data_IF_757169257489
#
_entry.id   IF_757169257489
#
_cell.length_a   1.000
_cell.length_b   1.000
_cell.length_c   1.000
_cell.angle_alpha   90.00
_cell.angle_beta   90.00
_cell.angle_gamma   90.00
#
_symmetry.space_group_name_H-M   'P 1'
#
loop_
_entity.id
_entity.type
_entity.pdbx_description
1 polymer ?
#
# COMPACT_ATOMS: atom_id res chain seq x y z
N UNK A 1 2.56 -17.43 13.13
CA UNK A 1 3.69 -16.74 12.68
C UNK A 1 3.25 -15.60 12.59
N UNK A 2 2.68 -14.69 12.29
CA UNK A 2 2.04 -13.43 12.24
C UNK A 2 2.32 -12.58 13.75
N UNK A 3 2.31 -13.29 14.66
CA UNK A 3 2.42 -12.37 15.89
C UNK A 3 3.74 -12.30 16.50
N UNK A 4 4.79 -13.01 15.98
CA UNK A 4 6.64 -12.66 16.70
C UNK A 4 7.09 -11.55 14.90
N UNK A 5 6.37 -11.62 14.20
CA UNK A 5 7.14 -10.32 12.85
C UNK A 5 6.62 -9.17 13.36
N UNK A 6 4.78 -9.11 13.44
CA UNK A 6 4.89 -8.21 13.87
C UNK A 6 5.34 -7.39 15.60
N UNK A 7 5.49 -8.27 16.12
CA UNK A 7 6.06 -7.95 17.78
C UNK A 7 7.65 -7.12 16.84
N UNK A 8 7.76 -7.87 16.26
CA UNK A 8 9.20 -7.35 15.61
C UNK A 8 9.59 -6.12 14.80
N UNK A 9 8.56 -5.73 14.05
CA UNK A 9 8.10 -4.13 13.40
C UNK A 9 7.57 -3.25 14.57
N UNK A 10 7.06 -3.44 14.99
CA UNK A 10 6.79 -2.48 16.86
C UNK A 10 8.30 -2.36 17.42
N UNK A 11 8.75 -3.55 17.98
CA UNK A 11 9.95 -3.06 18.43
C UNK A 11 10.85 -2.67 18.14
N UNK A 12 11.26 -2.91 16.44
CA UNK A 12 12.85 -2.68 16.08
C UNK A 12 12.28 -1.65 15.17
N UNK A 13 11.65 -1.72 14.43
CA UNK A 13 11.03 -0.27 13.68
C UNK A 13 10.06 0.90 14.05
N UNK A 14 9.43 0.77 15.30
CA UNK A 14 8.59 1.77 16.16
C UNK A 14 7.49 1.72 15.64
N UNK A 15 6.81 0.38 15.02
CA UNK A 15 4.83 1.21 14.64
C UNK A 15 4.52 0.97 16.39
N UNK A 16 3.62 1.61 15.86
CA UNK A 16 2.41 2.09 16.63
C UNK A 16 1.12 1.54 16.70
N UNK A 17 0.31 0.91 17.20
CA UNK A 17 -1.10 0.10 17.52
C UNK A 17 -1.55 0.63 15.89
N UNK A 18 -2.05 2.14 15.61
CA UNK A 18 -2.97 2.46 14.97
C UNK A 18 -2.15 2.64 13.79
N UNK A 19 -0.92 1.93 13.44
CA UNK A 19 -0.74 1.75 12.15
C UNK A 19 -0.99 0.82 11.47
N UNK A 20 -1.52 -0.11 12.52
CA UNK A 20 -2.07 -1.52 11.94
C UNK A 20 -3.42 -1.21 11.11
N UNK A 21 -4.06 -0.55 11.01
CA UNK A 21 -5.02 -0.04 10.78
C UNK A 21 -5.12 0.35 8.86
N UNK A 22 -3.32 1.12 8.47
CA UNK A 22 -3.22 1.77 7.47
C UNK A 22 -1.96 0.52 7.02
N UNK A 23 -1.76 -0.85 7.66
CA UNK A 23 -0.85 -1.48 6.93
C UNK A 23 -1.58 -2.43 5.67
N UNK A 24 -2.75 -2.45 5.40
CA UNK A 24 -3.15 -2.82 4.11
C UNK A 24 -3.07 -1.40 2.67
N UNK A 25 -2.76 -0.49 3.00
CA UNK A 25 -1.60 0.60 1.92
C UNK A 25 -0.90 0.57 2.05
N UNK A 26 0.32 -0.13 2.25
CA UNK A 26 1.49 -0.62 1.94
C UNK A 26 1.77 -0.73 0.51
N UNK A 27 1.26 -1.62 -0.11
CA UNK A 27 1.03 -1.53 -1.52
C UNK A 27 1.39 0.02 -2.26
N UNK A 28 0.34 0.41 -1.68
CA UNK A 28 0.23 1.87 -2.57
C UNK A 28 1.55 2.53 -1.81
N UNK A 29 2.08 2.50 -0.74
CA UNK A 29 3.48 3.19 -0.14
C UNK A 29 4.66 2.68 -1.44
N UNK A 30 4.67 1.19 -1.19
CA UNK A 30 5.73 0.76 -2.44
C UNK A 30 5.90 1.46 -3.41
N UNK A 31 4.11 1.68 -4.36
CA UNK A 31 4.22 2.09 -5.63
C UNK A 31 5.00 3.67 -5.63
N UNK A 32 4.35 4.16 -4.78
CA UNK A 32 4.95 6.05 -4.85
C UNK A 32 6.50 6.23 -4.18
N UNK A 33 7.08 4.44 -4.19
CA UNK A 33 8.71 4.72 -4.01
C UNK A 33 9.46 3.54 -5.09
N UNK A 34 8.84 3.49 -6.05
CA UNK A 34 9.16 2.58 -6.63
C UNK A 34 10.16 3.08 -7.74
N UNK A 35 10.28 3.92 -8.53
CA UNK A 35 11.20 4.96 -8.90
C UNK A 35 12.31 5.89 -7.99
N UNK A 36 12.44 5.58 -7.23
CA UNK A 36 13.20 6.44 -5.65
C UNK A 36 12.38 7.37 -6.06
N UNK A 37 11.65 8.38 -6.32
CA UNK A 37 11.57 9.52 -6.27
C UNK A 37 9.77 9.80 -5.63
N UNK A 38 9.17 10.36 -4.52
CA UNK A 38 8.13 10.16 -4.51
C UNK A 38 7.66 11.68 -5.13
N UNK A 39 6.84 11.89 -6.14
CA UNK A 39 6.15 12.80 -6.83
C UNK A 39 4.68 13.12 -6.18
N UNK A 40 4.55 14.89 -6.23
CA UNK A 40 3.38 15.54 -5.25
C UNK A 40 2.33 15.00 -5.75
N UNK A 41 2.33 14.60 -7.17
CA UNK A 41 1.12 14.26 -8.09
C UNK A 41 0.69 12.42 -6.82
N UNK A 42 1.57 11.52 -7.07
CA UNK A 42 1.68 10.21 -6.69
C UNK A 42 1.20 10.31 -4.91
N UNK A 43 1.54 11.41 -4.20
CA UNK A 43 1.60 11.30 -2.84
C UNK A 43 0.09 11.97 -2.49
N UNK A 44 -0.29 12.78 -3.60
CA UNK A 44 -2.22 13.26 -3.29
C UNK A 44 -2.92 12.06 -3.44
N UNK A 45 -2.86 11.22 -4.59
CA UNK A 45 -3.17 9.97 -5.12
C UNK A 45 -3.35 8.73 -3.81
N UNK A 46 -2.16 9.22 -3.29
CA UNK A 46 -2.04 8.06 -1.93
C UNK A 46 -2.85 8.51 -0.66
N UNK A 47 -3.14 9.56 -0.61
CA UNK A 47 -3.33 10.65 0.78
C UNK A 47 -4.76 10.63 0.60
N UNK A 48 -5.31 11.04 -0.60
CA UNK A 48 -6.91 11.02 -0.94
C UNK A 48 -7.67 9.57 -0.77
N UNK A 49 -6.69 8.23 -1.28
CA UNK A 49 -7.34 6.64 -0.85
C UNK A 49 -7.24 6.97 0.56
N UNK A 50 -6.34 7.26 1.62
CA UNK A 50 -5.93 6.87 2.58
C UNK A 50 -7.07 7.63 3.82
N UNK A 51 -7.51 9.03 3.26
CA UNK A 51 -8.69 10.04 3.87
C UNK A 51 -10.03 9.05 3.66
N UNK A 52 -10.17 8.77 2.48
CA UNK A 52 -11.41 7.73 2.31
C UNK A 52 -11.45 6.29 3.04
N UNK A 53 -10.14 5.35 3.03
CA UNK A 53 -10.02 4.34 3.72
C UNK A 53 -10.35 4.36 5.30
N UNK A 54 -9.37 5.41 6.27
CA UNK A 54 -9.53 5.73 7.25
C UNK A 54 -11.10 6.16 7.87
N UNK A 55 -12.08 6.55 6.90
CA UNK A 55 -13.33 7.19 6.66
C UNK A 55 -14.50 5.86 6.62
N UNK A 56 -14.14 5.07 5.91
CA UNK A 56 -14.76 3.77 5.72
C UNK A 56 -14.26 3.01 6.98
N UNK A 57 -12.89 2.91 7.29
CA UNK A 57 -12.90 2.10 8.85
C UNK A 57 -13.68 2.79 10.10
N UNK A 58 -13.58 3.97 10.20
CA UNK A 58 -14.62 4.65 11.16
C UNK A 58 -16.17 4.62 11.03
N UNK A 59 -16.49 4.29 9.98
CA UNK A 59 -18.11 4.24 9.71
C UNK A 59 -18.44 2.59 9.84
N UNK A 60 -17.61 1.75 9.85
CA UNK A 60 -17.75 0.05 9.71
C UNK A 60 -17.83 -0.17 11.07
N UNK A 61 -16.96 0.64 12.14
CA UNK A 61 -17.11 0.47 13.51
C UNK A 61 -17.35 1.42 13.89
N UNK A 62 -18.47 2.12 13.45
CA UNK A 62 -19.38 3.18 14.21
C UNK A 62 -18.73 4.47 15.13
N UNK A 63 -17.52 4.47 15.36
CA UNK A 63 -16.51 5.49 16.35
C UNK A 63 -15.75 5.59 15.56
N UNK A 64 -14.71 6.40 15.93
CA UNK A 64 -13.61 7.51 15.13
C UNK A 64 -12.22 6.50 16.10
N UNK A 65 -11.79 5.05 15.55
CA UNK A 65 -10.99 4.30 15.87
C UNK A 65 -9.47 5.12 15.64
N UNK A 66 -9.62 5.11 14.17
CA UNK A 66 -8.74 5.80 13.71
C UNK A 66 -8.51 7.20 13.23
N UNK A 67 -8.06 8.93 13.63
CA UNK A 67 -8.26 10.29 13.08
C UNK A 67 -7.09 10.58 12.43
N UNK A 68 -7.28 11.56 11.89
CA UNK A 68 -6.36 12.50 10.96
C UNK A 68 -4.81 12.50 11.50
N UNK A 69 -5.17 12.82 12.73
CA UNK A 69 -3.76 12.62 13.37
C UNK A 69 -2.74 11.24 13.18
N UNK A 70 -3.82 10.04 13.03
CA UNK A 70 -2.79 8.58 12.90
C UNK A 70 -2.41 8.49 11.42
N UNK A 71 -3.38 8.93 10.71
CA UNK A 71 -3.40 8.82 8.89
C UNK A 71 -2.11 9.30 8.68
N UNK A 72 -1.78 10.75 8.97
CA UNK A 72 -1.04 11.71 9.24
C UNK A 72 0.49 11.44 9.49
N UNK A 73 0.89 10.91 10.69
CA UNK A 73 1.66 9.79 11.36
C UNK A 73 2.15 9.13 10.37
N UNK A 74 1.44 8.15 9.85
CA UNK A 74 1.70 6.81 8.94
C UNK A 74 2.29 7.36 7.62
N UNK A 75 1.31 8.62 6.73
CA UNK A 75 2.11 9.45 5.62
C UNK A 75 3.33 9.83 6.41
N UNK A 76 3.81 10.42 7.01
CA UNK A 76 5.12 11.24 7.64
C UNK A 76 6.05 9.73 7.67
N UNK A 77 5.60 8.76 7.98
CA UNK A 77 6.76 7.91 7.81
C UNK A 77 6.57 6.86 7.40
N UNK A 78 5.79 6.85 6.61
CA UNK A 78 6.31 5.97 4.90
C UNK A 78 5.96 6.49 4.57
N UNK A 79 5.03 7.47 3.73
CA UNK A 79 5.20 8.33 2.49
C UNK A 79 5.80 9.44 2.31
N UNK A 80 6.15 10.40 3.64
CA UNK A 80 7.01 11.47 3.38
C UNK A 80 8.26 10.73 3.11
N UNK A 81 8.71 10.09 4.07
CA UNK A 81 9.83 9.98 3.80
C UNK A 81 10.28 8.13 4.01
N UNK A 82 10.87 7.96 3.15
CA UNK A 82 11.72 6.69 1.84
C UNK A 82 11.87 5.64 3.28
N UNK A 83 11.12 4.48 3.69
CA UNK A 83 11.41 3.81 4.65
C UNK A 83 12.52 2.86 3.88
N UNK A 84 13.38 1.96 4.97
CA UNK A 84 14.36 1.10 4.42
C UNK A 84 13.79 0.23 3.43
N UNK A 85 14.92 -0.31 2.58
CA UNK A 85 14.24 -1.73 1.17
C UNK A 85 13.80 -2.59 2.33
N UNK A 86 14.51 -2.87 3.60
CA UNK A 86 14.08 -4.21 3.93
C UNK A 86 12.92 -3.87 5.17
N UNK A 87 12.71 -2.68 5.29
CA UNK A 87 11.50 -2.27 6.04
C UNK A 87 10.45 -2.40 5.36
N UNK A 88 10.30 -1.84 4.28
CA UNK A 88 9.31 -1.86 2.89
C UNK A 88 8.92 -3.46 3.22
N UNK A 89 9.93 -4.10 1.92
CA UNK A 89 9.63 -5.53 1.95
C UNK A 89 9.31 -6.08 3.21
N UNK A 90 9.51 -5.80 4.47
CA UNK A 90 8.87 -6.94 5.43
C UNK A 90 7.40 -6.46 5.68
N UNK A 91 7.02 -5.04 5.58
CA UNK A 91 5.55 -4.30 5.64
C UNK A 91 4.86 -4.80 4.49
N UNK A 92 5.43 -4.79 3.58
CA UNK A 92 4.31 -5.27 1.99
C UNK A 92 4.14 -7.20 1.95
N UNK A 93 5.49 -7.87 2.86
CA UNK A 93 4.76 -9.36 3.08
C UNK A 93 4.03 -9.26 3.84
N UNK A 94 3.86 -8.81 5.28
CA UNK A 94 2.41 -8.63 6.12
C UNK A 94 1.07 -7.96 5.82
N UNK A 95 1.49 -7.40 4.70
CA UNK A 95 0.47 -6.43 4.20
C UNK A 95 -0.49 -7.33 2.85
N UNK A 96 0.35 -7.76 2.43
CA UNK A 96 -0.15 -8.98 1.69
C UNK A 96 -0.77 -9.91 1.92
N UNK A 97 -0.02 -10.34 3.17
CA UNK A 97 -0.61 -11.73 3.80
C UNK A 97 -1.89 -11.66 4.46
N UNK A 98 -2.05 -10.71 5.30
CA UNK A 98 -3.27 -10.21 5.44
C UNK A 98 -4.29 -9.37 5.22
N UNK A 99 -4.22 -9.31 3.33
CA UNK A 99 -5.12 -8.81 2.69
C UNK A 99 -5.71 -9.92 1.75
N UNK A 100 -4.87 -11.55 1.79
CA UNK A 100 -5.03 -12.44 1.25
C UNK A 100 -5.99 -13.44 2.08
N UNK A 101 -5.55 -13.31 3.46
CA UNK A 101 -6.42 -14.26 4.28
C UNK A 101 -7.46 -14.10 4.65
N UNK A 102 -7.96 -11.95 4.09
CA UNK A 102 -9.42 -12.18 4.30
C UNK A 102 -9.86 -12.79 3.37
N UNK A 103 -11.49 -13.19 3.66
CA UNK A 103 -11.86 -14.17 2.33
C UNK A 103 -13.69 -13.69 2.20
N UNK A 104 -13.98 -12.69 2.62
CA UNK A 104 -15.35 -11.84 2.61
C UNK A 104 -15.34 -11.50 1.13
N UNK A 105 -16.52 -11.43 0.55
CA UNK A 105 -16.89 -10.16 -0.81
C UNK A 105 -16.44 -8.84 -0.76
N UNK A 106 -16.99 -8.40 0.41
CA UNK A 106 -15.77 -6.83 0.73
C UNK A 106 -14.18 -6.88 0.62
N UNK A 107 -13.49 -8.14 0.81
CA UNK A 107 -12.39 -8.02 1.00
C UNK A 107 -11.33 -8.01 -0.61
N UNK A 108 -12.01 -8.80 -1.23
CA UNK A 108 -11.80 -9.10 -2.91
C UNK A 108 -12.23 -7.49 -3.31
N UNK A 109 -13.37 -6.54 -3.19
CA UNK A 109 -13.56 -5.85 -3.73
C UNK A 109 -12.09 -4.40 -3.16
N UNK A 110 -12.15 -5.09 -2.16
CA UNK A 110 -10.86 -3.73 -1.34
C UNK A 110 -9.68 -4.05 -2.09
N UNK A 111 -9.36 -5.24 -1.95
CA UNK A 111 -7.82 -5.67 -3.13
C UNK A 111 -7.96 -5.03 -4.38
N UNK A 112 -9.24 -4.81 -5.49
CA UNK A 112 -9.53 -4.35 -6.47
C UNK A 112 -8.94 -2.63 -5.94
N UNK A 113 -9.43 -2.30 -5.57
CA UNK A 113 -9.67 -1.08 -5.06
C UNK A 113 -8.04 -0.09 -5.01
N UNK A 114 -7.56 -0.78 -4.27
CA UNK A 114 -5.76 -1.02 -3.81
C UNK A 114 -4.82 -1.28 -4.78
N UNK A 115 -5.48 -2.18 -6.00
CA UNK A 115 -4.90 -2.46 -6.94
C UNK A 115 -4.87 -1.36 -8.33
N UNK A 116 -5.82 -1.00 -8.68
CA UNK A 116 -6.86 0.07 -9.08
C UNK A 116 -5.99 1.36 -8.79
N UNK A 117 -5.49 1.69 -7.25
CA UNK A 117 -4.97 2.73 -7.20
C UNK A 117 -3.55 3.11 -7.27
N UNK A 118 -2.96 1.70 -7.61
CA UNK A 118 -1.76 1.61 -7.54
C UNK A 118 -1.17 1.86 -9.33
N UNK A 119 -2.41 1.31 -10.01
CA UNK A 119 -2.32 1.60 -11.38
C UNK A 119 -2.09 3.52 -11.40
N UNK A 120 -3.37 3.80 -11.08
CA UNK A 120 -3.18 5.20 -10.85
C UNK A 120 -2.41 6.07 -10.68
N UNK A 121 -1.11 5.83 -9.29
CA UNK A 121 -0.02 6.09 -8.80
C UNK A 121 0.88 6.10 -10.15
N UNK A 122 0.82 4.50 -10.68
CA UNK A 122 2.10 4.45 -11.36
C UNK A 122 1.44 5.04 -13.04
N UNK A 123 0.74 5.57 -13.06
CA UNK A 123 0.42 6.38 -14.53
C UNK A 123 0.65 7.92 -14.07
N UNK A 124 0.70 8.78 -13.04
CA UNK A 124 0.68 10.00 -12.28
C UNK A 124 2.05 9.53 -12.95
N UNK A 125 3.18 9.13 -12.76
CA UNK A 125 4.43 9.23 -12.61
C UNK A 125 5.33 9.92 -13.47
N UNK A 126 4.78 10.09 -14.78
CA UNK A 126 4.72 10.23 -15.95
C UNK A 126 5.44 11.91 -16.11
N UNK A 127 6.92 12.26 -15.94
CA UNK A 127 7.61 13.53 -16.23
C UNK A 127 8.02 13.89 -17.25
N UNK A 128 7.84 13.25 -18.45
CA UNK A 128 8.08 13.91 -19.60
C UNK A 128 7.18 13.82 -20.74
N UNK A 129 6.84 14.81 -21.47
CA UNK A 129 5.83 14.85 -22.12
C UNK A 129 6.48 15.17 -23.14
N UNK A 130 5.99 15.06 -24.63
CA UNK A 130 4.75 14.27 -24.75
C UNK A 130 5.49 12.51 -24.86
N UNK A 131 4.40 11.54 -24.79
CA UNK A 131 4.65 10.11 -24.52
C UNK A 131 4.14 9.31 -25.20
N UNK A 132 4.35 8.17 -25.18
CA UNK A 132 3.95 7.08 -26.51
C UNK A 132 2.16 6.87 -25.56
N UNK A 133 1.48 5.81 -26.43
CA UNK A 133 0.87 5.26 -25.58
C UNK A 133 1.02 3.78 -24.44
N UNK A 134 2.26 3.45 -24.47
CA UNK A 134 3.02 2.24 -23.73
C UNK A 134 3.76 3.09 -22.64
N UNK A 135 4.20 4.15 -22.54
CA UNK A 135 5.36 5.33 -22.10
C UNK A 135 4.69 5.56 -20.62
N UNK A 136 3.96 5.47 -20.79
CA UNK A 136 3.30 6.27 -19.42
C UNK A 136 3.30 5.38 -17.68
N UNK A 137 3.53 4.13 -18.17
CA UNK A 137 4.02 3.62 -16.63
C UNK A 137 5.62 2.97 -16.64
N UNK A 138 6.66 3.46 -16.29
CA UNK A 138 7.98 3.40 -16.40
C UNK A 138 7.97 1.65 -16.02
N UNK A 139 9.40 1.13 -16.70
CA UNK A 139 9.64 -0.41 -16.37
C UNK A 139 9.73 -1.10 -15.23
N UNK A 140 10.15 -0.18 -14.08
CA UNK A 140 10.47 -0.48 -12.45
C UNK A 140 8.98 -0.73 -11.96
N UNK A 141 7.94 0.26 -12.42
CA UNK A 141 6.93 0.92 -11.62
C UNK A 141 5.53 -0.61 -12.47
N UNK A 142 6.09 -0.98 -13.45
CA UNK A 142 4.99 -1.78 -13.85
C UNK A 142 5.74 -3.58 -13.68
N UNK A 143 6.61 -3.83 -13.69
CA UNK A 143 7.28 -5.02 -12.66
C UNK A 143 6.92 -5.04 -10.99
N UNK A 144 6.90 -3.84 -10.34
CA UNK A 144 6.20 -3.73 -9.08
C UNK A 144 4.83 -4.07 -9.30
N UNK A 145 4.02 -3.58 -9.74
CA UNK A 145 2.36 -3.64 -10.33
C UNK A 145 2.50 -5.34 -10.73
N UNK A 146 2.81 -5.88 -11.29
CA UNK A 146 2.65 -7.22 -11.61
C UNK A 146 3.01 -7.59 -10.74
N UNK A 147 4.27 -7.83 -9.75
CA UNK A 147 4.32 -8.83 -8.96
C UNK A 147 3.27 -8.54 -7.46
N UNK A 148 2.99 -6.81 -7.36
CA UNK A 148 1.77 -7.05 -6.21
C UNK A 148 0.31 -7.50 -6.87
N UNK A 149 -0.20 -7.50 -8.16
CA UNK A 149 -1.36 -8.43 -8.53
C UNK A 149 -0.74 -9.78 -8.40
N UNK A 150 0.07 -10.35 -8.91
CA UNK A 150 0.47 -11.80 -8.40
C UNK A 150 0.52 -12.16 -6.80
N UNK A 151 1.38 -11.05 -6.05
CA UNK A 151 1.12 -11.39 -4.47
C UNK A 151 -0.20 -11.37 -3.92
N UNK A 152 -1.16 -10.23 -4.48
CA UNK A 152 -2.65 -10.03 -3.71
C UNK A 152 -3.76 -11.18 -4.32
N UNK A 153 -3.84 -11.38 -5.80
CA UNK A 153 -4.74 -12.17 -6.52
C UNK A 153 -4.33 -13.71 -6.50
N UNK A 154 -2.90 -14.48 -6.78
CA UNK A 154 -2.38 -15.61 -6.55
C UNK A 154 -3.65 -16.72 -6.17
N UNK A 155 -3.96 -17.16 -6.61
CA UNK A 155 -4.36 -18.64 -6.84
C UNK A 155 -2.71 -19.16 -6.47
N UNK A 156 -3.37 -20.11 -5.64
CA UNK A 156 -1.85 -21.24 -5.04
C UNK A 156 -1.88 -21.85 -6.69
N UNK A 157 -0.66 -21.51 -7.03
CA UNK A 157 -0.23 -22.60 -8.50
C UNK A 157 0.29 -23.80 -7.24
N UNK A 158 -1.02 -24.56 -7.70
CA UNK A 158 -1.56 -26.42 -7.15
C UNK A 158 0.44 -26.85 -7.52
N UNK A 159 0.87 -27.29 -6.33
CA UNK A 159 2.42 -27.87 -7.20
C UNK A 159 1.50 -29.31 -7.52
N UNK A 160 1.77 -30.03 -8.95
CA UNK A 160 1.18 -30.52 -9.73
C UNK A 160 2.49 -32.34 -8.97
#
# INVERSE_FOLDING_TARGET
METLELERLFTTYGLQDSDLYFLDLIPLVEMIWADGCNQEGELQILEDFARRHMTELNRILGYPMVTERHLNRFLDRFARRRPSPRLLAALRDIACERLRQRSAPADEERIEAILECCLDIAAACVTRYPYGLQERIMEGERRLLMQLFDRLRGREASPK
#
